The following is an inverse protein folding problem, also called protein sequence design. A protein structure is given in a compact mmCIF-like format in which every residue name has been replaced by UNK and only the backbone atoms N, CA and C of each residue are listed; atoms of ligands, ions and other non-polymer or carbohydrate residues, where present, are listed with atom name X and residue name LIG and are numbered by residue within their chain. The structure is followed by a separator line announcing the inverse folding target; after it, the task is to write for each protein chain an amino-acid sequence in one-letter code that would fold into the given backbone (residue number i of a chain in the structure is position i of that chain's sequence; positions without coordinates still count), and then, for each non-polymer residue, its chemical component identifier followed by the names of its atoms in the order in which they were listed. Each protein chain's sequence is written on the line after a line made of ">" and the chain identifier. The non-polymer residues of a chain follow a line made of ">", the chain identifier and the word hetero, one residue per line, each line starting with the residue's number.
data_IF_870500676186
#
_entry.id   IF_870500676186
#
_cell.length_a   1.000
_cell.length_b   1.000
_cell.length_c   1.000
_cell.angle_alpha   90.00
_cell.angle_beta   90.00
_cell.angle_gamma   90.00
#
_symmetry.space_group_name_H-M   'P 1'
#
loop_
_entity.id
_entity.type
_entity.pdbx_description
1 polymer ?
#
# COMPACT_ATOMS: atom_id res chain seq x y z
N UNK A 1 13.63 -28.32 -9.15
CA UNK A 1 12.87 -27.14 -10.15
C UNK A 1 13.02 -26.04 -9.66
N UNK A 2 13.87 -25.28 -10.86
CA UNK A 2 14.37 -23.64 -10.40
C UNK A 2 13.07 -23.31 -10.23
N UNK A 3 12.78 -22.27 -8.93
CA UNK A 3 12.16 -20.99 -8.95
C UNK A 3 12.82 -20.13 -9.65
N UNK A 4 12.12 -19.57 -11.16
CA UNK A 4 12.37 -18.51 -11.75
C UNK A 4 12.14 -17.05 -10.57
N UNK A 5 12.96 -16.84 -10.43
CA UNK A 5 13.08 -15.46 -9.42
C UNK A 5 12.52 -14.42 -10.78
N UNK A 6 10.87 -13.96 -10.28
CA UNK A 6 10.57 -13.19 -11.01
C UNK A 6 10.93 -11.74 -10.87
N UNK A 7 11.19 -11.40 -12.08
CA UNK A 7 12.19 -9.60 -11.78
C UNK A 7 11.76 -8.98 -10.85
N UNK A 8 12.26 -8.69 -9.67
CA UNK A 8 11.88 -8.18 -8.79
C UNK A 8 11.71 -6.58 -9.58
N UNK A 9 10.64 -6.47 -9.59
CA UNK A 9 10.00 -4.61 -10.00
C UNK A 9 10.87 -3.64 -9.70
N UNK A 10 11.14 -3.21 -10.70
CA UNK A 10 12.31 -2.19 -10.34
C UNK A 10 11.66 -0.86 -9.52
N UNK A 11 11.97 -0.78 -8.19
CA UNK A 11 11.21 -0.15 -7.38
C UNK A 11 11.66 1.47 -7.74
N UNK A 12 10.73 1.87 -7.38
CA UNK A 12 11.13 3.48 -8.03
C UNK A 12 11.22 4.34 -6.49
N UNK A 13 12.16 5.46 -6.81
CA UNK A 13 12.75 6.30 -5.72
C UNK A 13 11.99 7.38 -5.64
N UNK A 14 10.51 7.65 -5.21
CA UNK A 14 9.80 8.95 -5.93
C UNK A 14 8.98 8.71 -4.22
N UNK A 15 9.88 9.48 -3.23
CA UNK A 15 9.21 9.62 -1.87
C UNK A 15 8.32 11.04 -2.02
N UNK A 16 8.11 11.82 -2.79
CA UNK A 16 7.10 12.73 -2.91
C UNK A 16 5.69 12.27 -3.26
N UNK A 17 5.88 10.91 -4.62
CA UNK A 17 4.59 10.31 -4.84
C UNK A 17 4.18 9.24 -3.85
N UNK A 18 4.90 8.58 -3.21
CA UNK A 18 4.76 7.69 -2.18
C UNK A 18 4.11 8.28 -0.96
N UNK A 19 4.49 9.60 -0.31
CA UNK A 19 3.40 10.71 0.47
C UNK A 19 2.04 11.04 -0.25
N UNK A 20 2.24 11.32 -1.49
CA UNK A 20 0.80 11.97 -1.39
C UNK A 20 -0.48 10.64 -1.93
N UNK A 21 0.75 9.76 -2.47
CA UNK A 21 -0.56 8.32 -2.40
C UNK A 21 -0.66 7.51 -1.45
N UNK A 22 0.08 8.01 -0.26
CA UNK A 22 -0.63 7.15 0.88
C UNK A 22 -1.65 8.39 1.88
N UNK A 23 -1.13 9.35 1.62
CA UNK A 23 -2.40 10.92 2.35
C UNK A 23 -3.64 10.74 1.43
N UNK A 24 -3.51 9.99 0.11
CA UNK A 24 -4.88 9.83 -0.49
C UNK A 24 -5.83 8.83 -0.06
N UNK A 25 -4.68 7.68 0.52
CA UNK A 25 -5.38 6.57 0.50
C UNK A 25 -5.59 6.51 1.96
N UNK A 26 -5.34 7.05 3.23
CA UNK A 26 -5.75 7.25 4.46
C UNK A 26 -6.83 8.28 4.40
N UNK A 27 -6.82 9.13 3.56
CA UNK A 27 -8.29 10.16 3.39
C UNK A 27 -9.52 9.04 2.83
N UNK A 28 -9.15 8.49 1.75
CA UNK A 28 -10.03 7.65 1.05
C UNK A 28 -10.68 6.83 2.21
N UNK A 29 -9.99 5.56 2.63
CA UNK A 29 -10.29 4.73 3.33
C UNK A 29 -11.16 5.29 4.93
N UNK A 30 -10.83 6.27 5.04
CA UNK A 30 -11.97 6.41 6.10
C UNK A 30 -13.47 7.33 5.57
N UNK A 31 -13.70 7.30 4.38
CA UNK A 31 -14.73 7.92 3.88
C UNK A 31 -15.77 7.16 3.72
N UNK A 32 -17.08 7.28 4.61
CA UNK A 32 -18.08 6.32 4.96
C UNK A 32 -18.26 6.04 3.26
N UNK A 33 -18.78 7.19 2.46
CA UNK A 33 -19.50 6.60 0.95
C UNK A 33 -18.22 5.81 0.39
N UNK A 34 -16.84 5.93 0.61
CA UNK A 34 -16.09 5.01 -0.54
C UNK A 34 -15.79 3.47 0.40
N UNK A 35 -16.22 3.45 1.22
CA UNK A 35 -16.54 1.93 2.29
C UNK A 35 -17.39 1.22 1.37
N UNK A 36 -18.14 1.85 0.09
CA UNK A 36 -18.78 0.99 -0.61
C UNK A 36 -17.52 0.01 -1.67
N UNK A 37 -16.48 0.57 -1.66
CA UNK A 37 -15.74 -0.26 -2.43
C UNK A 37 -14.94 -1.29 -1.43
N UNK A 38 -14.65 -2.60 -1.67
CA UNK A 38 -14.81 -3.43 -1.44
C UNK A 38 -13.17 -3.47 -0.20
N UNK A 39 -13.13 -4.01 1.08
CA UNK A 39 -12.02 -3.78 1.50
C UNK A 39 -10.71 -4.56 1.24
N UNK A 40 -11.04 -5.22 0.28
CA UNK A 40 -10.04 -6.26 -0.68
C UNK A 40 -9.40 -5.61 -1.62
N UNK A 41 -10.14 -4.42 -2.30
CA UNK A 41 -9.67 -3.31 -3.52
C UNK A 41 -8.68 -2.47 -3.12
N UNK A 42 -9.40 -1.98 -1.68
CA UNK A 42 -8.38 -1.02 -0.79
C UNK A 42 -6.82 -1.80 -0.35
N UNK A 43 -6.93 -2.90 -0.31
CA UNK A 43 -5.78 -3.55 0.55
C UNK A 43 -4.79 -4.07 -0.43
N UNK A 44 -5.68 -4.23 -2.23
CA UNK A 44 -4.63 -4.11 -3.23
C UNK A 44 -3.97 -3.06 -3.80
N UNK A 45 -4.23 -2.30 -2.87
CA UNK A 45 -4.02 -0.77 -3.65
C UNK A 45 -2.91 -0.41 -2.77
N UNK A 46 -2.85 -0.37 -1.84
CA UNK A 46 -2.19 -0.16 -0.61
C UNK A 46 -0.69 -0.77 -1.17
N UNK A 47 -0.89 -2.09 -1.31
CA UNK A 47 0.03 -3.42 -1.49
C UNK A 47 0.96 -2.84 -2.72
N UNK A 48 -0.02 -2.64 -3.71
CA UNK A 48 0.43 -2.29 -5.02
C UNK A 48 1.72 -0.69 -4.76
N UNK A 49 1.49 0.46 -3.64
CA UNK A 49 2.72 0.99 -3.42
C UNK A 49 3.74 0.26 -2.48
N UNK A 50 3.49 -0.69 -1.80
CA UNK A 50 4.75 -1.35 -1.26
C UNK A 50 5.14 -2.07 -1.96
N UNK A 51 5.24 -2.66 -3.63
CA UNK A 51 5.84 -3.35 -4.38
C UNK A 51 6.00 -2.42 -5.40
N UNK A 52 5.73 -1.25 -5.99
CA UNK A 52 6.32 -0.29 -6.94
C UNK A 52 7.27 0.65 -6.33
N UNK A 53 7.51 0.97 -5.20
CA UNK A 53 8.44 1.90 -4.75
C UNK A 53 9.16 1.36 -3.65
N UNK A 54 10.17 2.52 -3.56
CA UNK A 54 11.06 2.33 -2.25
C UNK A 54 10.92 2.80 -1.09
N UNK A 55 10.66 2.33 0.26
CA UNK A 55 10.10 2.84 1.34
C UNK A 55 10.48 3.56 2.20
N UNK A 56 10.61 4.17 2.66
CA UNK A 56 11.55 4.71 4.49
C UNK A 56 10.09 3.96 5.13
N UNK A 57 11.10 3.77 6.44
CA UNK A 57 10.34 3.16 7.54
C UNK A 57 9.03 3.71 8.32
N UNK A 58 9.10 5.39 7.79
CA UNK A 58 8.30 5.93 8.30
C UNK A 58 7.20 6.07 7.43
N UNK A 59 7.09 5.62 5.89
CA UNK A 59 5.92 5.23 5.30
C UNK A 59 5.63 3.92 5.28
N UNK A 60 6.32 2.76 5.38
CA UNK A 60 6.13 1.54 5.85
C UNK A 60 4.87 1.50 6.87
N UNK A 61 5.39 2.03 8.17
CA UNK A 61 4.54 2.43 9.46
C UNK A 61 2.67 2.82 8.52
N UNK A 62 2.83 4.08 7.88
CA UNK A 62 1.52 4.81 7.74
C UNK A 62 0.78 3.93 7.48
N UNK A 63 1.47 2.72 6.09
CA UNK A 63 1.17 1.86 4.87
C UNK A 63 0.49 0.87 5.90
N UNK A 64 1.05 0.25 6.70
CA UNK A 64 0.56 -0.47 7.35
C UNK A 64 -0.74 -0.54 8.27
N UNK A 65 -0.42 0.73 9.19
CA UNK A 65 -2.00 1.39 10.07
C UNK A 65 -2.66 1.43 8.92
N UNK A 66 -2.96 1.76 7.70
CA UNK A 66 -3.85 1.81 6.39
C UNK A 66 -4.69 0.31 6.35
N UNK A 67 -3.67 -1.11 6.19
CA UNK A 67 -4.13 -2.09 5.93
C UNK A 67 -4.55 -2.59 7.51
N UNK A 68 -4.10 -2.13 8.41
CA UNK A 68 -4.58 -2.92 9.92
C UNK A 68 -6.31 -2.42 9.70
N UNK A 69 -6.65 -1.21 9.20
CA UNK A 69 -7.89 -0.65 9.37
C UNK A 69 -9.07 -1.08 8.32
N UNK A 70 -8.13 -1.66 7.19
CA UNK A 70 -8.64 -2.91 6.36
C UNK A 70 -8.95 -4.47 6.34
N UNK A 71 -8.54 -4.80 7.80
CA UNK A 71 -8.65 -5.67 8.66
C UNK A 71 -7.47 -7.18 7.67
N UNK A 72 -6.37 -5.80 7.03
CA UNK A 72 -4.95 -7.26 6.71
C UNK A 72 -4.00 -7.64 7.99
N UNK A 73 -4.20 -8.69 8.61
CA UNK A 73 -2.89 -9.15 9.29
C UNK A 73 -2.02 -8.36 9.08
N UNK A 74 -1.57 -7.71 10.50
CA UNK A 74 -0.12 -7.28 10.87
C UNK A 74 0.53 -8.58 10.78
N UNK A 75 2.06 -8.66 10.09
CA UNK A 75 2.89 -9.83 9.84
C UNK A 75 3.87 -9.68 10.98
#
# INVERSE_FOLDING_TARGET
>A
MDRKNAPRAQRFNASHVVEAELEHLDWATRQPALRMLDAGYWRRRVLAVKCGFELTDLQVMRLEKILQRLGYPSD
#
